data_IF_342105310981
#
_entry.id   IF_342105310981
#
_cell.length_a   1.000
_cell.length_b   1.000
_cell.length_c   1.000
_cell.angle_alpha   90.00
_cell.angle_beta   90.00
_cell.angle_gamma   90.00
#
_symmetry.space_group_name_H-M   'P 1'
#
loop_
_entity.id
_entity.type
_entity.pdbx_description
1 polymer ?
#
# COMPACT_ATOMS: atom_id res chain seq x y z
N UNK A 1 29.49 -27.88 -13.43
CA UNK A 1 28.80 -27.72 -12.01
C UNK A 1 28.73 -26.17 -10.88
N UNK A 2 28.05 -25.57 -11.32
CA UNK A 2 27.39 -24.07 -10.76
C UNK A 2 26.74 -24.21 -9.79
N UNK A 3 27.45 -24.70 -8.44
CA UNK A 3 26.59 -24.62 -7.13
C UNK A 3 25.84 -23.04 -7.13
N UNK A 4 24.06 -23.23 -7.35
CA UNK A 4 22.84 -22.56 -7.19
C UNK A 4 23.09 -22.19 -5.40
N UNK A 5 23.50 -20.80 -4.95
CA UNK A 5 23.37 -20.60 -3.62
C UNK A 5 21.98 -20.55 -3.66
N UNK A 6 21.41 -21.62 -2.81
CA UNK A 6 19.87 -21.46 -2.41
C UNK A 6 20.14 -19.97 -1.46
N UNK A 7 19.17 -18.95 -1.66
CA UNK A 7 18.83 -17.81 -1.01
C UNK A 7 17.82 -18.44 0.35
N UNK A 8 18.71 -18.30 1.41
CA UNK A 8 18.28 -18.42 2.81
C UNK A 8 17.78 -16.62 2.91
N UNK A 9 16.07 -17.00 3.36
CA UNK A 9 15.13 -15.95 4.38
C UNK A 9 15.56 -15.29 5.71
N UNK A 10 16.79 -15.90 5.67
CA UNK A 10 17.57 -15.87 7.26
C UNK A 10 19.11 -15.57 7.07
N UNK A 11 19.35 -14.52 6.05
CA UNK A 11 20.94 -14.24 6.18
C UNK A 11 20.62 -13.06 7.36
N UNK A 12 21.03 -13.12 8.09
CA UNK A 12 21.08 -12.66 9.40
C UNK A 12 21.82 -11.15 9.09
N UNK A 13 22.76 -10.88 8.32
CA UNK A 13 23.52 -9.58 8.14
C UNK A 13 22.74 -8.98 6.97
N UNK A 14 21.91 -9.27 6.26
CA UNK A 14 21.34 -8.85 5.25
C UNK A 14 19.59 -8.27 6.37
N UNK A 15 19.20 -8.58 6.93
CA UNK A 15 18.41 -8.18 7.47
C UNK A 15 18.25 -7.34 8.78
N UNK A 16 19.54 -6.98 9.08
CA UNK A 16 20.36 -6.86 10.19
C UNK A 16 20.63 -5.08 9.75
N UNK A 17 21.03 -5.35 8.04
CA UNK A 17 21.78 -4.09 7.66
C UNK A 17 20.14 -3.12 7.45
N UNK A 18 19.05 -3.90 6.81
CA UNK A 18 17.81 -3.12 6.51
C UNK A 18 17.35 -2.30 7.90
N UNK A 19 17.24 -3.38 8.63
CA UNK A 19 17.03 -2.94 10.13
C UNK A 19 17.63 -1.60 10.81
N UNK A 20 18.77 -1.52 11.01
CA UNK A 20 19.68 -0.65 10.94
C UNK A 20 19.18 0.65 10.31
N UNK A 21 19.32 0.61 8.65
CA UNK A 21 18.85 1.76 8.27
C UNK A 21 17.52 1.92 8.40
N UNK A 22 16.75 1.04 9.11
CA UNK A 22 15.36 1.71 9.23
C UNK A 22 15.27 2.24 11.10
N UNK A 23 16.17 1.85 11.64
CA UNK A 23 16.32 2.46 12.50
C UNK A 23 16.82 3.72 12.17
N UNK A 24 17.61 3.97 11.51
CA UNK A 24 18.37 5.83 11.22
C UNK A 24 17.62 6.34 10.85
N UNK A 25 16.85 5.69 9.48
CA UNK A 25 15.90 6.55 9.00
C UNK A 25 14.21 6.73 9.88
N UNK A 26 14.23 5.70 11.09
CA UNK A 26 13.23 6.29 11.85
C UNK A 26 14.21 7.86 13.28
N UNK A 27 15.25 7.73 12.70
CA UNK A 27 15.67 8.28 14.12
C UNK A 27 15.88 9.54 13.09
N UNK A 28 16.04 10.08 11.81
CA UNK A 28 16.59 11.06 11.25
C UNK A 28 15.07 11.90 11.09
N UNK A 29 13.92 10.95 11.02
CA UNK A 29 12.64 11.25 11.14
C UNK A 29 11.77 11.79 12.27
N UNK A 30 12.86 11.02 13.45
CA UNK A 30 12.70 11.81 15.13
C UNK A 30 13.32 13.44 14.83
N UNK A 31 14.26 13.47 14.24
CA UNK A 31 15.10 15.00 14.07
C UNK A 31 14.32 15.62 13.23
N UNK A 32 12.94 15.39 12.26
CA UNK A 32 12.97 16.65 11.28
C UNK A 32 11.41 16.81 11.72
N UNK A 33 10.57 16.36 12.60
CA UNK A 33 9.66 16.66 13.09
C UNK A 33 9.58 17.93 14.56
N UNK A 34 9.40 18.43 14.65
CA UNK A 34 9.21 19.68 15.69
C UNK A 34 7.89 19.03 15.94
N UNK A 35 6.68 18.91 14.90
CA UNK A 35 5.58 18.34 15.34
C UNK A 35 5.47 17.11 16.30
N UNK A 36 7.01 15.87 16.36
CA UNK A 36 6.51 14.61 17.72
C UNK A 36 6.44 15.66 18.56
N UNK A 37 7.47 16.46 19.12
CA UNK A 37 7.03 17.46 20.42
C UNK A 37 5.75 17.74 21.02
N UNK A 38 5.11 18.34 20.02
CA UNK A 38 4.21 19.14 19.94
C UNK A 38 2.82 18.00 19.86
N UNK A 39 2.95 16.89 19.31
CA UNK A 39 1.98 15.60 19.83
C UNK A 39 1.75 15.08 20.70
N UNK A 40 3.06 14.81 21.06
CA UNK A 40 3.37 14.68 22.56
C UNK A 40 2.86 15.51 23.57
N UNK A 41 2.99 16.60 23.92
CA UNK A 41 2.57 17.19 24.61
C UNK A 41 0.84 17.56 24.62
N UNK A 42 0.13 17.64 23.22
CA UNK A 42 -1.35 17.12 22.79
C UNK A 42 -1.44 16.33 23.33
N UNK A 43 -1.08 14.86 23.52
CA UNK A 43 -1.02 13.61 23.70
C UNK A 43 -0.91 13.82 25.34
N UNK A 44 0.15 13.91 25.95
CA UNK A 44 0.17 14.32 27.85
C UNK A 44 -1.26 15.06 28.30
N UNK A 45 -1.56 16.17 27.36
CA UNK A 45 -2.61 17.49 27.50
C UNK A 45 -4.37 16.52 27.36
N UNK A 46 -4.43 15.52 26.89
CA UNK A 46 -5.13 14.73 26.45
C UNK A 46 -6.12 15.68 25.40
N UNK A 47 -6.04 16.66 24.69
CA UNK A 47 -6.16 17.09 23.69
C UNK A 47 -5.84 16.68 22.51
N UNK A 48 -5.20 15.36 22.13
CA UNK A 48 -4.67 14.61 20.68
C UNK A 48 -5.94 13.33 19.97
N UNK A 49 -6.25 13.68 19.20
CA UNK A 49 -7.23 12.75 18.39
C UNK A 49 -6.11 11.97 18.53
N UNK A 50 -6.65 10.10 18.33
CA UNK A 50 -5.57 9.64 18.26
C UNK A 50 -5.60 9.47 16.83
N UNK A 51 -4.62 9.29 16.54
CA UNK A 51 -3.60 8.97 15.23
C UNK A 51 -3.02 7.46 14.55
N UNK A 52 -2.74 6.76 13.88
CA UNK A 52 -2.42 5.81 13.18
C UNK A 52 -1.33 6.17 12.52
N UNK A 53 0.29 5.71 12.91
CA UNK A 53 0.98 6.10 11.68
C UNK A 53 1.86 4.71 11.68
N UNK A 54 2.31 4.16 10.38
CA UNK A 54 2.95 2.71 10.16
C UNK A 54 3.57 2.64 8.76
N UNK A 55 3.86 1.53 8.97
CA UNK A 55 4.58 1.44 7.27
C UNK A 55 4.61 -0.58 6.90
N UNK A 56 4.23 -0.57 6.21
CA UNK A 56 4.26 -1.89 5.75
C UNK A 56 5.66 -2.30 4.52
N UNK A 57 6.24 -3.35 4.76
CA UNK A 57 6.92 -4.09 4.21
C UNK A 57 6.89 -5.14 3.69
N UNK A 58 7.57 -5.17 2.20
CA UNK A 58 6.97 -6.55 1.53
C UNK A 58 8.06 -6.50 0.26
N UNK A 59 8.59 -8.11 1.04
CA UNK A 59 10.14 -8.25 -0.18
C UNK A 59 9.42 -9.31 -1.62
N UNK A 60 9.80 -8.25 -2.64
CA UNK A 60 9.08 -8.48 -3.59
C UNK A 60 9.90 -9.40 -4.83
N UNK A 61 9.62 -10.29 -5.84
CA UNK A 61 10.15 -11.96 -6.17
C UNK A 61 11.87 -11.39 -6.13
N UNK A 62 12.57 -9.92 -6.92
CA UNK A 62 13.65 -10.16 -6.72
C UNK A 62 14.67 -9.91 -5.46
N UNK A 63 13.84 -10.22 -4.24
CA UNK A 63 14.34 -10.11 -2.56
C UNK A 63 14.78 -8.61 -2.29
N UNK A 64 14.29 -7.38 -3.28
CA UNK A 64 14.33 -6.13 -2.64
C UNK A 64 12.98 -5.71 -1.83
N UNK A 65 12.86 -5.65 -0.24
CA UNK A 65 12.07 -4.47 0.29
C UNK A 65 11.57 -3.50 -0.22
N UNK A 66 9.90 -3.40 -0.56
CA UNK A 66 9.40 -2.12 -1.19
C UNK A 66 8.77 -2.03 0.60
N UNK A 67 9.01 -0.82 0.92
CA UNK A 67 8.61 0.06 2.19
C UNK A 67 7.22 0.86 1.30
N UNK A 68 5.96 0.90 2.30
CA UNK A 68 5.03 1.49 1.79
C UNK A 68 4.75 2.37 3.58
N UNK A 69 4.51 3.40 3.35
CA UNK A 69 3.52 4.30 4.78
C UNK A 69 2.25 4.11 3.96
N UNK A 70 1.72 3.98 5.74
CA UNK A 70 0.31 4.16 6.30
C UNK A 70 -0.03 4.70 7.38
N UNK A 71 -1.44 4.90 7.08
CA UNK A 71 -2.24 5.85 8.69
C UNK A 71 -2.31 7.05 8.19
N UNK A 72 -2.86 8.03 9.11
CA UNK A 72 -2.56 9.16 9.21
C UNK A 72 -2.15 10.31 9.54
N UNK A 73 -1.33 10.85 8.25
CA UNK A 73 -0.66 12.55 8.20
C UNK A 73 -0.99 13.42 8.87
N UNK A 74 -0.44 13.27 10.40
CA UNK A 74 -0.49 14.20 11.18
C UNK A 74 -0.16 16.44 10.65
N UNK A 75 -0.67 16.96 10.55
CA UNK A 75 -0.60 18.38 10.35
C UNK A 75 -1.06 18.92 11.23
N UNK A 76 0.25 19.63 11.81
CA UNK A 76 -0.08 20.60 13.22
C UNK A 76 -0.23 22.00 12.99
N UNK A 77 -1.04 22.40 13.40
CA UNK A 77 -1.25 24.61 13.62
C UNK A 77 -2.28 24.56 12.13
N UNK A 78 -3.47 24.53 12.44
CA UNK A 78 -4.20 25.79 12.15
C UNK A 78 -5.63 25.35 10.91
N UNK A 79 -5.44 24.30 10.67
CA UNK A 79 -6.69 23.33 9.35
C UNK A 79 -6.83 22.21 10.74
N UNK A 80 -7.86 21.95 10.68
CA UNK A 80 -8.96 21.14 11.06
C UNK A 80 -9.21 19.73 10.63
N UNK A 81 -8.23 18.68 11.29
CA UNK A 81 -8.16 17.18 10.31
C UNK A 81 -9.00 16.95 10.04
N UNK A 82 -9.37 17.38 8.77
CA UNK A 82 -10.55 16.09 7.95
C UNK A 82 -9.26 14.65 7.28
N UNK A 83 -9.91 13.98 8.56
CA UNK A 83 -8.81 12.44 9.07
C UNK A 83 -9.46 11.46 7.79
N UNK A 84 -9.06 11.94 6.01
CA UNK A 84 -8.92 11.14 5.53
C UNK A 84 -7.39 10.42 5.67
N UNK A 85 -7.75 9.11 6.07
CA UNK A 85 -6.76 7.59 6.41
C UNK A 85 -6.25 7.12 5.01
N UNK A 86 -5.36 7.09 4.39
CA UNK A 86 -4.72 6.24 3.51
C UNK A 86 -5.00 4.95 3.38
N UNK A 87 -5.47 4.16 2.79
CA UNK A 87 -6.03 2.28 3.53
C UNK A 87 -4.54 1.61 2.78
N UNK A 88 -4.09 0.64 3.04
CA UNK A 88 -3.22 0.21 2.51
C UNK A 88 -3.39 -0.92 1.55
N UNK A 89 -2.86 -0.88 0.37
CA UNK A 89 -3.26 -1.57 -0.86
C UNK A 89 -2.16 -2.12 -1.63
N UNK A 90 -2.34 -3.20 -1.88
CA UNK A 90 -2.16 -4.09 -2.73
C UNK A 90 -2.78 -4.71 -3.74
N UNK A 91 -1.69 -4.71 -4.91
CA UNK A 91 -1.71 -4.91 -6.30
C UNK A 91 -1.07 -6.04 -7.01
N UNK A 92 -2.21 -6.71 -7.46
CA UNK A 92 -2.01 -8.13 -7.90
C UNK A 92 -2.08 -8.28 -9.51
N UNK A 93 -0.94 -8.12 -10.64
CA UNK A 93 -1.19 -8.30 -11.82
C UNK A 93 -1.39 -9.78 -12.32
N UNK A 94 -2.43 -10.26 -12.91
CA UNK A 94 -2.35 -11.76 -13.57
C UNK A 94 -2.23 -11.35 -14.69
N UNK A 95 -2.39 -12.70 -15.78
CA UNK A 95 -2.54 -12.78 -17.19
C UNK A 95 -2.83 -11.95 -18.19
N UNK A 96 -4.55 -11.70 -16.80
CA UNK A 96 -5.75 -11.19 -18.04
C UNK A 96 -7.15 -10.00 -17.22
N UNK A 97 -6.08 -9.93 -15.82
CA UNK A 97 -6.65 -9.48 -14.93
C UNK A 97 -5.77 -8.78 -13.89
N UNK A 98 -6.44 -7.63 -12.97
CA UNK A 98 -5.62 -6.81 -12.18
C UNK A 98 -6.63 -7.19 -10.88
N UNK A 99 -5.88 -7.38 -9.98
CA UNK A 99 -6.73 -7.73 -8.50
C UNK A 99 -6.07 -6.81 -7.07
N UNK A 100 -6.88 -6.23 -7.12
CA UNK A 100 -6.63 -4.42 -5.91
C UNK A 100 -7.33 -5.21 -4.56
N UNK A 101 -6.74 -5.19 -3.84
CA UNK A 101 -6.87 -5.79 -2.55
C UNK A 101 -6.56 -4.30 -1.30
N UNK A 102 -7.35 -3.99 -0.86
CA UNK A 102 -7.33 -2.83 0.47
C UNK A 102 -8.08 -3.02 1.58
N UNK A 103 -6.75 -2.62 2.59
CA UNK A 103 -7.75 -2.60 3.84
C UNK A 103 -8.98 -1.57 4.65
N UNK A 104 -9.79 -1.74 4.83
CA UNK A 104 -10.89 -0.70 5.29
C UNK A 104 -11.50 -1.23 6.69
N UNK A 105 -10.73 -1.58 7.60
CA UNK A 105 -11.26 -2.25 9.25
C UNK A 105 -12.35 -0.83 9.66
N UNK A 106 -12.95 -1.56 9.64
CA UNK A 106 -14.57 -0.68 10.59
C UNK A 106 -15.70 0.16 9.76
N UNK A 107 -15.32 -0.43 8.48
CA UNK A 107 -16.20 0.29 7.29
C UNK A 107 -17.30 -0.48 7.11
N UNK A 108 -18.48 0.26 6.42
CA UNK A 108 -19.53 -0.92 6.34
C UNK A 108 -19.40 -1.04 4.50
N UNK A 109 -19.89 -1.75 4.24
CA UNK A 109 -20.12 -2.50 2.94
C UNK A 109 -20.69 -1.00 2.39
N UNK A 110 -21.76 -0.91 2.66
CA UNK A 110 -22.35 0.12 2.09
C UNK A 110 -21.84 1.95 1.50
N UNK A 111 -21.12 2.29 2.74
CA UNK A 111 -20.11 3.12 2.96
C UNK A 111 -19.00 3.62 2.23
N UNK A 112 -18.71 2.52 1.07
CA UNK A 112 -17.28 1.95 0.31
C UNK A 112 -18.08 2.48 -0.87
N UNK A 113 -17.35 3.83 -1.86
CA UNK A 113 -17.56 4.64 -2.83
C UNK A 113 -16.79 3.53 -3.69
N UNK A 114 -17.01 3.37 -4.96
CA UNK A 114 -15.65 2.62 -5.94
C UNK A 114 -16.00 2.84 -7.05
N UNK A 115 -14.79 3.91 -8.00
CA UNK A 115 -14.92 3.66 -8.84
C UNK A 115 -13.65 3.84 -9.81
N UNK A 116 -13.33 3.04 -11.48
CA UNK A 116 -12.77 2.98 -12.01
C UNK A 116 -12.66 3.47 -13.07
N UNK A 117 -11.39 3.67 -13.69
CA UNK A 117 -11.71 4.52 -14.94
C UNK A 117 -10.89 3.90 -15.90
N UNK A 118 -9.64 3.56 -16.95
CA UNK A 118 -9.12 3.08 -18.34
C UNK A 118 -7.84 2.58 -17.42
N UNK A 119 -7.13 3.40 -16.43
CA UNK A 119 -5.68 3.17 -15.52
C UNK A 119 -5.96 3.11 -14.16
N UNK A 120 -6.94 3.72 -13.66
CA UNK A 120 -7.31 4.20 -12.42
C UNK A 120 -8.29 3.51 -11.39
N UNK A 121 -8.49 2.86 -9.85
CA UNK A 121 -9.17 2.82 -8.85
C UNK A 121 -8.93 3.62 -7.97
N UNK A 122 -9.90 4.08 -8.49
CA UNK A 122 -10.89 5.12 -6.71
C UNK A 122 -11.62 4.28 -5.24
N UNK A 123 -11.49 4.76 -4.30
CA UNK A 123 -11.61 4.01 -3.27
C UNK A 123 -11.75 5.43 -2.09
N UNK A 124 -13.16 5.23 -1.90
CA UNK A 124 -13.45 6.79 -0.70
C UNK A 124 -14.62 5.97 0.14
N UNK A 125 -14.18 6.63 0.95
CA UNK A 125 -14.80 6.56 2.31
C UNK A 125 -15.31 7.52 3.20
N UNK A 126 -16.52 8.00 3.61
CA UNK A 126 -16.39 9.91 4.12
C UNK A 126 -17.94 9.51 4.97
N UNK A 127 -17.09 8.40 5.84
CA UNK A 127 -18.17 8.79 7.43
C UNK A 127 -17.87 9.50 8.21
N UNK A 128 -18.88 9.64 9.20
CA UNK A 128 -18.07 10.76 10.55
C UNK A 128 -17.61 9.69 11.04
N UNK A 129 -17.45 8.33 10.95
CA UNK A 129 -16.56 7.40 12.16
C UNK A 129 -15.06 7.36 11.50
N UNK A 130 -15.29 7.32 10.27
CA UNK A 130 -13.90 6.32 9.54
C UNK A 130 -13.99 7.59 7.71
N UNK A 131 -13.23 7.95 7.63
CA UNK A 131 -12.50 8.45 6.07
C UNK A 131 -11.49 8.11 5.97
N UNK A 132 -11.72 7.21 4.52
CA UNK A 132 -10.66 6.84 3.76
C UNK A 132 -10.68 7.67 2.44
N UNK A 133 -9.02 7.38 1.60
CA UNK A 133 -9.35 8.28 0.45
C UNK A 133 -8.02 7.22 -0.28
N UNK A 134 -7.89 6.25 -1.43
CA UNK A 134 -6.97 6.44 -1.79
C UNK A 134 -7.53 6.23 -3.72
N UNK A 135 -6.38 6.91 -4.79
CA UNK A 135 -6.61 6.92 -5.89
C UNK A 135 -5.50 5.76 -6.47
N UNK A 136 -5.52 4.52 -6.95
CA UNK A 136 -4.66 3.48 -7.16
C UNK A 136 -4.59 3.51 -8.54
N UNK A 137 -3.09 4.11 -8.97
CA UNK A 137 -2.88 3.52 -10.56
C UNK A 137 -2.65 2.38 -10.87
N UNK A 138 -3.24 1.87 -11.73
CA UNK A 138 -3.26 0.50 -12.22
C UNK A 138 -1.95 0.30 -13.23
N UNK A 139 -0.91 -0.95 -12.88
CA UNK A 139 -0.11 -1.47 -14.26
C UNK A 139 -0.44 -1.70 -15.51
N UNK A 140 -1.34 -1.51 -16.24
CA UNK A 140 -2.14 -1.87 -17.25
C UNK A 140 -3.67 -1.18 -17.28
N UNK A 141 -3.76 -1.17 -18.79
CA UNK A 141 -5.31 -1.02 -19.20
C UNK A 141 -6.09 -1.63 -18.49
N UNK A 142 -7.49 -1.68 -18.31
CA UNK A 142 -8.81 -2.00 -17.55
C UNK A 142 -9.78 -1.85 -18.54
N UNK A 143 -10.69 -3.04 -18.54
CA UNK A 143 -12.46 -2.59 -18.55
C UNK A 143 -13.23 -2.51 -17.17
N UNK A 144 -13.62 -1.26 -17.42
CA UNK A 144 -14.02 -0.86 -15.99
C UNK A 144 -15.73 -1.40 -15.58
N UNK A 145 -16.10 -2.11 -16.99
CA UNK A 145 -17.42 -2.70 -16.68
C UNK A 145 -17.23 -3.81 -16.18
N UNK A 146 -16.06 -4.37 -16.52
CA UNK A 146 -15.80 -5.86 -15.85
C UNK A 146 -15.57 -5.77 -14.69
N UNK A 147 -15.45 -5.26 -13.92
CA UNK A 147 -15.04 -4.56 -12.65
C UNK A 147 -16.34 -5.94 -11.54
N UNK A 148 -15.39 -6.39 -10.45
CA UNK A 148 -16.42 -7.23 -9.53
C UNK A 148 -15.83 -6.78 -8.08
N UNK A 149 -16.27 -6.85 -7.11
CA UNK A 149 -15.59 -6.57 -6.04
C UNK A 149 -16.73 -7.28 -4.78
N UNK A 150 -15.40 -7.83 -3.95
CA UNK A 150 -15.81 -8.25 -2.92
C UNK A 150 -15.69 -7.98 -1.38
N UNK A 151 -16.11 -7.63 -0.09
CA UNK A 151 -15.69 -6.98 0.81
C UNK A 151 -16.30 -7.92 1.84
N UNK A 152 -14.99 -8.67 3.26
CA UNK A 152 -14.78 -9.53 4.20
C UNK A 152 -13.77 -8.76 5.26
N UNK A 153 -14.88 -8.97 6.02
CA UNK A 153 -13.91 -8.94 7.37
C UNK A 153 -12.85 -7.46 7.72
N UNK A 154 -13.33 -6.34 7.05
CA UNK A 154 -12.32 -5.13 6.37
C UNK A 154 -11.60 -5.31 5.59
N UNK A 155 -11.72 -6.77 4.84
CA UNK A 155 -10.58 -6.55 3.58
C UNK A 155 -11.86 -6.30 2.04
N UNK A 156 -11.22 -5.20 1.23
CA UNK A 156 -12.08 -5.44 0.35
C UNK A 156 -11.06 -5.75 -1.04
N UNK A 157 -11.70 -6.69 -1.64
CA UNK A 157 -11.25 -7.03 -2.88
C UNK A 157 -11.47 -6.93 -4.12
N UNK A 158 -11.07 -6.04 -5.18
CA UNK A 158 -11.65 -5.67 -6.42
C UNK A 158 -10.95 -6.12 -7.50
N UNK A 159 -11.34 -7.22 -8.56
CA UNK A 159 -10.89 -8.02 -9.67
C UNK A 159 -11.49 -7.30 -11.17
N UNK A 160 -10.33 -6.72 -11.93
CA UNK A 160 -10.71 -6.15 -12.91
C UNK A 160 -10.65 -6.68 -14.20
N UNK A 161 -10.87 -7.34 -15.61
CA UNK A 161 -9.74 -7.44 -16.59
C UNK A 161 -8.97 -6.13 -17.30
N UNK A 162 -8.13 -6.90 -17.67
CA UNK A 162 -7.35 -6.09 -18.86
C UNK A 162 -8.11 -6.04 -19.89
N UNK A 163 -7.60 -4.88 -20.28
CA UNK A 163 -8.00 -4.65 -22.26
C UNK A 163 -7.11 -5.46 -23.08
N UNK A 164 -5.60 -5.67 -22.72
CA UNK A 164 -4.87 -6.41 -23.49
C UNK A 164 -4.00 -6.95 -22.50
N UNK A 165 -4.74 -8.94 -22.89
CA UNK A 165 -4.21 -9.50 -22.48
C UNK A 165 -2.70 -9.92 -22.83
N UNK A 166 -1.78 -10.57 -21.49
CA UNK A 166 -0.44 -10.68 -21.76
C UNK A 166 -0.32 -12.09 -22.74
N UNK A 167 0.27 -11.71 -24.03
CA UNK A 167 0.21 -13.43 -24.90
C UNK A 167 1.27 -13.88 -24.21
N UNK A 168 1.35 -15.33 -24.18
CA UNK A 168 2.59 -16.19 -23.71
C UNK A 168 3.49 -15.77 -25.06
N UNK A 169 4.95 -15.55 -23.85
CA UNK A 169 6.18 -15.08 -24.88
C UNK A 169 6.97 -16.09 -25.82
N UNK A 170 6.25 -16.26 -26.77
CA UNK A 170 6.83 -17.06 -28.03
C UNK A 170 8.31 -17.11 -27.61
N UNK A 171 9.22 -17.40 -26.91
CA UNK A 171 10.55 -17.87 -27.25
C UNK A 171 10.75 -18.27 -28.19
N UNK A 172 11.75 -18.26 -29.06
CA UNK A 172 12.21 -18.36 -30.23
C UNK A 172 14.31 -18.26 -29.90
N UNK A 173 14.64 -19.61 -29.84
CA UNK A 173 15.77 -19.76 -29.45
C UNK A 173 16.92 -19.22 -30.88
N UNK A 174 17.81 -18.31 -30.42
CA UNK A 174 18.49 -17.18 -31.29
C UNK A 174 19.96 -18.34 -31.02
N UNK A 175 20.47 -19.04 -32.43
CA UNK A 175 21.83 -19.37 -32.62
C UNK A 175 22.65 -18.40 -32.99
N UNK A 176 23.86 -18.85 -32.49
CA UNK A 176 24.99 -17.58 -32.59
C UNK A 176 25.72 -18.17 -33.03
N UNK A 177 26.21 -17.72 -34.10
CA UNK A 177 26.74 -18.00 -35.57
C UNK A 177 28.58 -18.13 -35.30
#
# INVERSE_FOLDING_TARGET
>A
MVKKKRFSFFDDDYFERIFEKMIEDMEAFRSEFEDFEDLERLAKEGKGKSFVKGFSITIGPEGKPIIREFGDKPVIKGKEVEGKREPLVDIIEEKDKIKVIAELPGVSKHDIELNATEKNLEIKVDTAERKYYRNVELPAEIKPETADAKYNNGVLEVTIEKVKREKEEKKKKIDIK
#
